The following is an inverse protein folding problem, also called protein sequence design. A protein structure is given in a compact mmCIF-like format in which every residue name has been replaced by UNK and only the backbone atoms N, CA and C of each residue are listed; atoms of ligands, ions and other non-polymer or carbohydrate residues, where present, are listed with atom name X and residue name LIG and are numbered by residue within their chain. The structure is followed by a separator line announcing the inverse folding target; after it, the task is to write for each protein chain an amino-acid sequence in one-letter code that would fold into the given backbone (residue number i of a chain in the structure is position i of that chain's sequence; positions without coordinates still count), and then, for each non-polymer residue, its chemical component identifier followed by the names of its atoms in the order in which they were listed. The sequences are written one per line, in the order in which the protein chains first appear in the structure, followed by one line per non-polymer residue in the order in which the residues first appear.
data_IF_989042051460
#
_entry.id   IF_989042051460
#
_cell.length_a   1.000
_cell.length_b   1.000
_cell.length_c   1.000
_cell.angle_alpha   90.00
_cell.angle_beta   90.00
_cell.angle_gamma   90.00
#
_symmetry.space_group_name_H-M   'P 1'
#
loop_
_entity.id
_entity.type
_entity.pdbx_description
1 polymer ?
#
# COMPACT_ATOMS: atom_id res chain seq x y z
N UNK A 1 -26.63 -17.63 5.32
CA UNK A 1 -27.67 -18.35 4.57
C UNK A 1 -27.74 -17.40 3.30
N UNK A 2 -27.11 -15.84 3.04
CA UNK A 2 -26.89 -15.13 1.66
C UNK A 2 -26.17 -16.29 1.08
N UNK A 3 -25.20 -16.98 1.61
CA UNK A 3 -23.92 -17.48 0.43
C UNK A 3 -24.75 -18.60 -0.32
N UNK A 4 -25.58 -19.74 0.72
CA UNK A 4 -26.58 -20.59 -0.65
C UNK A 4 -27.69 -20.11 -1.52
N UNK A 5 -27.84 -19.07 -0.74
CA UNK A 5 -28.92 -18.23 -2.40
C UNK A 5 -28.46 -17.82 -3.15
N UNK A 6 -27.03 -16.99 -3.12
CA UNK A 6 -25.92 -16.81 -4.20
C UNK A 6 -25.46 -18.03 -4.92
N UNK A 7 -24.98 -18.93 -4.81
CA UNK A 7 -24.63 -20.18 -5.26
C UNK A 7 -25.82 -20.83 -6.49
N UNK A 8 -27.08 -20.79 -5.38
CA UNK A 8 -28.37 -21.38 -6.28
C UNK A 8 -28.59 -20.22 -7.43
N UNK A 9 -28.62 -19.30 -7.66
CA UNK A 9 -28.90 -18.24 -8.54
C UNK A 9 -27.96 -18.48 -9.52
N UNK A 10 -26.33 -18.62 -9.41
CA UNK A 10 -25.28 -18.73 -10.26
C UNK A 10 -25.35 -20.29 -10.87
N UNK A 11 -26.19 -21.82 -9.91
CA UNK A 11 -26.29 -22.34 -11.21
C UNK A 11 -27.28 -22.58 -11.92
N UNK A 12 -28.12 -21.40 -11.43
CA UNK A 12 -29.46 -21.05 -12.98
C UNK A 12 -29.62 -20.82 -13.61
N UNK A 13 -28.34 -19.42 -13.39
CA UNK A 13 -27.90 -18.79 -14.40
C UNK A 13 -27.08 -19.48 -15.31
N UNK A 14 -25.86 -20.53 -15.27
CA UNK A 14 -24.81 -21.28 -16.13
C UNK A 14 -25.98 -22.23 -17.02
N UNK A 15 -26.96 -22.92 -16.42
CA UNK A 15 -28.40 -23.75 -16.81
C UNK A 15 -28.71 -22.88 -18.58
N UNK A 16 -29.08 -21.91 -17.82
CA UNK A 16 -29.88 -20.88 -18.78
C UNK A 16 -28.97 -20.70 -19.88
N UNK A 17 -27.83 -20.01 -19.59
CA UNK A 17 -26.94 -19.58 -20.72
C UNK A 17 -26.38 -20.62 -21.67
N UNK A 18 -26.62 -22.18 -21.02
CA UNK A 18 -26.44 -23.23 -21.56
C UNK A 18 -27.74 -24.12 -22.67
N UNK A 19 -28.33 -23.18 -22.57
CA UNK A 19 -29.62 -23.61 -22.94
C UNK A 19 -30.08 -22.81 -24.30
N UNK A 20 -29.77 -21.50 -24.00
CA UNK A 20 -30.05 -20.58 -24.75
C UNK A 20 -28.44 -20.78 -26.19
N UNK A 21 -27.48 -20.98 -25.87
CA UNK A 21 -26.36 -21.56 -26.63
C UNK A 21 -26.77 -22.45 -27.31
N UNK A 22 -27.71 -23.99 -26.77
CA UNK A 22 -27.90 -24.30 -27.17
C UNK A 22 -29.36 -24.43 -28.37
N UNK A 23 -30.02 -23.71 -27.97
CA UNK A 23 -31.28 -23.43 -28.56
C UNK A 23 -31.16 -23.67 -30.01
N UNK A 24 -30.06 -23.61 -30.99
CA UNK A 24 -30.54 -23.67 -32.43
C UNK A 24 -30.15 -24.92 -32.60
N UNK A 25 -29.45 -25.66 -32.00
CA UNK A 25 -29.05 -26.93 -31.95
C UNK A 25 -30.12 -27.92 -31.82
N UNK A 26 -31.21 -27.03 -30.68
CA UNK A 26 -32.14 -28.58 -30.08
C UNK A 26 -33.54 -27.88 -31.41
N UNK A 27 -33.69 -26.78 -31.75
CA UNK A 27 -34.41 -26.32 -32.58
C UNK A 27 -34.18 -27.35 -33.87
N UNK A 28 -33.09 -27.19 -34.44
CA UNK A 28 -32.89 -28.23 -35.69
C UNK A 28 -32.95 -29.98 -35.32
N UNK A 29 -32.71 -30.28 -33.96
CA UNK A 29 -33.33 -32.03 -33.79
C UNK A 29 -34.34 -32.27 -33.75
N UNK A 30 -35.21 -30.95 -33.11
CA UNK A 30 -37.03 -31.08 -33.26
C UNK A 30 -37.34 -31.03 -34.59
N UNK A 31 -36.65 -30.45 -35.65
CA UNK A 31 -37.24 -30.22 -36.54
C UNK A 31 -37.12 -31.32 -37.57
N UNK A 32 -35.41 -32.00 -37.46
CA UNK A 32 -35.69 -33.64 -38.16
C UNK A 32 -36.55 -34.67 -37.15
N UNK A 33 -36.85 -34.09 -35.64
CA UNK A 33 -37.52 -35.50 -35.18
C UNK A 33 -38.94 -35.38 -36.22
N UNK A 34 -39.53 -34.38 -36.47
CA UNK A 34 -40.45 -33.68 -36.80
C UNK A 34 -40.81 -34.26 -38.17
N UNK A 35 -39.85 -33.77 -39.24
CA UNK A 35 -39.73 -34.73 -40.66
C UNK A 35 -39.69 -36.17 -40.77
N UNK A 36 -38.93 -37.09 -39.77
CA UNK A 36 -39.02 -38.56 -39.55
C UNK A 36 -40.01 -38.70 -38.87
N UNK A 37 -40.92 -38.38 -38.26
CA UNK A 37 -42.28 -38.45 -38.29
C UNK A 37 -43.02 -38.73 -39.13
N UNK A 38 -42.63 -37.67 -39.72
CA UNK A 38 -43.69 -37.21 -41.27
C UNK A 38 -43.75 -38.14 -42.13
N UNK A 39 -42.19 -38.74 -42.00
CA UNK A 39 -42.07 -40.06 -43.46
C UNK A 39 -42.10 -41.23 -42.80
N UNK A 40 -42.22 -41.64 -41.42
CA UNK A 40 -42.25 -42.71 -40.93
C UNK A 40 -43.81 -43.17 -41.41
N UNK A 41 -45.31 -41.62 -41.07
CA UNK A 41 -46.62 -41.65 -41.39
C UNK A 41 -46.45 -42.13 -42.94
N UNK A 42 -46.19 -41.07 -43.59
CA UNK A 42 -46.22 -41.23 -44.94
C UNK A 42 -46.21 -42.78 -45.66
N UNK A 43 -45.26 -43.66 -45.16
CA UNK A 43 -44.58 -44.73 -45.87
C UNK A 43 -45.38 -46.06 -45.28
N UNK A 44 -46.40 -45.58 -44.13
CA UNK A 44 -46.99 -46.59 -43.42
C UNK A 44 -45.98 -47.84 -42.51
N UNK A 45 -45.06 -47.03 -41.64
CA UNK A 45 -44.05 -47.90 -41.20
C UNK A 45 -44.66 -47.83 -39.67
N UNK A 46 -44.80 -49.54 -39.61
CA UNK A 46 -44.88 -50.28 -38.16
C UNK A 46 -44.41 -49.01 -36.72
N UNK A 47 -45.28 -49.26 -36.28
CA UNK A 47 -45.90 -47.67 -34.96
C UNK A 47 -44.38 -48.24 -34.12
N UNK A 48 -43.99 -49.16 -33.56
CA UNK A 48 -43.08 -50.27 -32.75
C UNK A 48 -41.66 -49.64 -33.22
N UNK A 49 -41.71 -49.44 -34.70
CA UNK A 49 -40.13 -49.58 -35.22
C UNK A 49 -39.86 -47.70 -35.00
N UNK A 50 -40.86 -46.72 -35.37
CA UNK A 50 -41.10 -45.72 -34.89
C UNK A 50 -40.73 -45.47 -33.79
N UNK A 51 -41.50 -45.41 -32.51
CA UNK A 51 -41.44 -45.52 -31.20
C UNK A 51 -40.21 -45.91 -30.61
N UNK A 52 -39.52 -47.00 -31.11
CA UNK A 52 -38.07 -47.87 -30.60
C UNK A 52 -36.82 -46.83 -31.08
N UNK A 53 -36.50 -46.20 -32.72
CA UNK A 53 -35.99 -45.45 -33.43
C UNK A 53 -36.03 -43.93 -32.18
N UNK A 54 -36.61 -43.54 -32.21
CA UNK A 54 -37.34 -42.14 -31.32
C UNK A 54 -36.82 -41.79 -30.03
N UNK A 55 -36.87 -43.70 -29.32
CA UNK A 55 -36.43 -44.12 -27.75
C UNK A 55 -34.75 -44.03 -27.90
N UNK A 56 -34.15 -44.52 -29.09
CA UNK A 56 -32.85 -44.52 -28.94
C UNK A 56 -31.85 -43.01 -29.77
N UNK A 57 -32.87 -42.51 -30.35
CA UNK A 57 -32.38 -41.05 -30.77
C UNK A 57 -32.37 -40.15 -29.43
N UNK A 58 -33.65 -40.39 -28.54
CA UNK A 58 -33.68 -39.18 -27.57
C UNK A 58 -32.56 -39.65 -26.00
N UNK A 59 -32.38 -40.90 -26.37
CA UNK A 59 -31.40 -41.30 -25.62
C UNK A 59 -29.89 -40.93 -25.54
N UNK A 60 -29.64 -41.42 -26.98
CA UNK A 60 -27.97 -40.71 -27.25
C UNK A 60 -27.96 -38.96 -27.39
N UNK A 61 -29.20 -38.51 -27.84
CA UNK A 61 -29.31 -37.01 -27.43
C UNK A 61 -29.05 -36.07 -26.17
N UNK A 62 -30.06 -37.04 -25.12
CA UNK A 62 -30.14 -36.72 -23.80
C UNK A 62 -28.57 -36.82 -23.12
N UNK A 63 -27.53 -37.90 -23.76
CA UNK A 63 -26.12 -38.59 -23.12
C UNK A 63 -25.43 -37.59 -23.70
N UNK A 64 -25.25 -36.78 -25.08
CA UNK A 64 -24.75 -36.24 -25.82
C UNK A 64 -25.16 -34.30 -25.06
N UNK A 65 -25.99 -34.41 -24.83
CA UNK A 65 -26.13 -32.73 -24.16
C UNK A 65 -25.78 -33.08 -22.35
N UNK A 66 -25.56 -33.79 -21.79
CA UNK A 66 -25.28 -33.91 -20.42
C UNK A 66 -24.16 -34.16 -20.34
N UNK A 67 -23.23 -34.85 -21.56
CA UNK A 67 -21.60 -34.55 -21.64
C UNK A 67 -21.06 -33.42 -22.18
N UNK A 68 -21.63 -32.31 -22.79
CA UNK A 68 -21.78 -31.13 -23.06
C UNK A 68 -21.72 -29.94 -21.79
N UNK A 69 -23.16 -30.33 -21.13
CA UNK A 69 -23.38 -29.64 -20.09
C UNK A 69 -22.19 -29.61 -19.25
N UNK A 70 -22.04 -30.72 -18.84
CA UNK A 70 -21.17 -31.26 -17.54
C UNK A 70 -19.45 -30.45 -17.96
N UNK A 71 -19.44 -30.26 -19.11
CA UNK A 71 -18.19 -29.76 -19.94
C UNK A 71 -17.74 -28.45 -19.87
N UNK A 72 -19.34 -27.63 -20.27
CA UNK A 72 -19.56 -26.02 -19.88
C UNK A 72 -19.61 -25.86 -18.52
N UNK A 73 -20.13 -26.56 -17.52
CA UNK A 73 -19.88 -26.37 -16.33
C UNK A 73 -18.73 -26.14 -15.38
N UNK A 74 -18.21 -27.11 -15.73
CA UNK A 74 -16.61 -26.93 -15.34
C UNK A 74 -15.91 -26.03 -15.57
N UNK A 75 -15.85 -25.18 -17.50
CA UNK A 75 -15.47 -24.64 -17.61
C UNK A 75 -15.72 -23.02 -16.77
N UNK A 76 -16.64 -22.90 -16.73
CA UNK A 76 -17.75 -21.68 -16.15
C UNK A 76 -17.62 -21.69 -14.46
N UNK A 77 -17.06 -22.94 -13.70
CA UNK A 77 -16.51 -22.85 -12.73
C UNK A 77 -15.06 -22.56 -12.64
N UNK A 78 -14.46 -22.64 -13.36
CA UNK A 78 -12.60 -22.68 -13.59
C UNK A 78 -12.88 -20.96 -13.67
N UNK A 79 -13.40 -20.38 -15.04
CA UNK A 79 -13.11 -19.30 -15.01
C UNK A 79 -13.66 -18.16 -14.27
N UNK A 80 -14.59 -19.10 -13.38
CA UNK A 80 -15.25 -17.90 -11.82
C UNK A 80 -14.31 -17.88 -10.90
N UNK A 81 -13.38 -19.16 -11.03
CA UNK A 81 -12.23 -18.98 -9.74
C UNK A 81 -11.29 -17.81 -9.92
N UNK A 82 -11.41 -17.26 -11.43
CA UNK A 82 -10.22 -16.20 -12.34
C UNK A 82 -10.68 -14.80 -11.81
N UNK A 83 -12.08 -14.84 -11.63
CA UNK A 83 -12.54 -13.12 -11.21
C UNK A 83 -11.89 -12.45 -10.22
N UNK A 84 -11.66 -13.14 -9.59
CA UNK A 84 -11.37 -12.35 -7.99
C UNK A 84 -9.71 -11.79 -8.18
N UNK A 85 -9.16 -12.46 -8.97
CA UNK A 85 -7.49 -12.30 -9.11
C UNK A 85 -7.30 -13.03 -10.30
N UNK A 86 -7.29 -12.20 -11.26
CA UNK A 86 -6.86 -12.41 -12.72
C UNK A 86 -5.54 -12.19 -12.62
N UNK A 87 -4.54 -11.90 -12.03
CA UNK A 87 -3.29 -11.61 -12.40
C UNK A 87 -2.05 -13.21 -11.87
N UNK A 88 -2.69 -13.48 -10.80
CA UNK A 88 -2.16 -14.64 -10.75
C UNK A 88 -2.20 -16.13 -10.92
N UNK A 89 -3.61 -16.14 -11.80
CA UNK A 89 -3.80 -17.49 -12.20
C UNK A 89 -4.22 -17.56 -13.52
N UNK A 90 -3.54 -16.53 -14.76
CA UNK A 90 -3.85 -16.26 -16.17
C UNK A 90 -3.05 -17.41 -16.61
N UNK A 91 -2.10 -18.54 -16.18
CA UNK A 91 -1.69 -19.77 -16.45
C UNK A 91 -3.25 -21.07 -16.12
N UNK A 92 -3.93 -20.56 -15.24
CA UNK A 92 -5.37 -22.10 -15.26
C UNK A 92 -6.58 -21.85 -16.31
N UNK A 93 -6.04 -20.42 -17.40
CA UNK A 93 -7.36 -20.43 -18.42
C UNK A 93 -7.67 -21.83 -19.07
N UNK A 94 -8.98 -22.20 -19.17
CA UNK A 94 -9.37 -23.39 -19.76
C UNK A 94 -8.66 -23.28 -21.28
N UNK A 95 -8.32 -24.05 -22.13
CA UNK A 95 -7.92 -24.35 -23.56
C UNK A 95 -8.74 -23.80 -24.43
N UNK A 96 -8.83 -22.83 -25.47
CA UNK A 96 -9.85 -22.72 -26.33
C UNK A 96 -10.72 -23.49 -27.07
N UNK A 97 -12.02 -23.50 -26.69
CA UNK A 97 -12.70 -24.48 -27.57
C UNK A 97 -13.15 -24.44 -28.97
N UNK A 98 -13.06 -22.63 -29.48
CA UNK A 98 -13.19 -22.54 -30.75
C UNK A 98 -12.47 -21.35 -30.83
N UNK A 99 -12.24 -20.65 -32.41
CA UNK A 99 -11.66 -19.57 -32.70
C UNK A 99 -11.81 -18.61 -31.92
N UNK A 100 -12.80 -17.96 -31.51
CA UNK A 100 -13.18 -16.89 -31.27
C UNK A 100 -12.44 -16.79 -29.84
N UNK A 101 -12.16 -17.89 -29.02
CA UNK A 101 -12.08 -18.44 -27.65
C UNK A 101 -10.20 -18.54 -27.75
N UNK A 102 -9.98 -18.68 -28.98
CA UNK A 102 -8.36 -18.21 -29.13
C UNK A 102 -8.26 -16.72 -29.35
N UNK A 103 -9.19 -16.24 -30.03
CA UNK A 103 -8.88 -14.65 -29.86
C UNK A 103 -9.01 -14.14 -28.73
N UNK A 104 -9.74 -14.21 -28.01
CA UNK A 104 -10.20 -13.69 -27.00
C UNK A 104 -8.65 -13.65 -25.59
N UNK A 105 -8.13 -15.10 -26.24
CA UNK A 105 -7.19 -15.30 -25.28
C UNK A 105 -5.93 -14.90 -25.60
N UNK A 106 -5.72 -14.24 -26.99
CA UNK A 106 -4.93 -13.45 -27.64
C UNK A 106 -4.67 -12.33 -27.19
N UNK A 107 -5.93 -11.78 -27.23
CA UNK A 107 -5.89 -9.98 -26.58
C UNK A 107 -5.57 -10.11 -25.28
N UNK A 108 -6.22 -11.28 -24.38
CA UNK A 108 -5.99 -11.14 -23.18
C UNK A 108 -4.28 -11.09 -22.52
N UNK A 109 -4.05 -11.95 -23.18
CA UNK A 109 -1.91 -11.80 -23.39
C UNK A 109 -1.66 -10.77 -23.63
N UNK A 110 -2.20 -10.54 -25.10
CA UNK A 110 -1.13 -9.26 -25.37
C UNK A 110 -1.55 -7.80 -24.37
N UNK A 111 -2.95 -7.77 -23.31
CA UNK A 111 -3.36 -6.53 -22.79
C UNK A 111 -2.23 -6.80 -21.39
N UNK A 112 -2.28 -7.91 -20.77
CA UNK A 112 -1.10 -8.45 -19.73
C UNK A 112 0.45 -7.92 -20.07
N UNK A 113 0.38 -7.98 -21.45
CA UNK A 113 2.41 -8.12 -21.88
C UNK A 113 1.96 -6.23 -21.78
N UNK A 114 0.88 -5.79 -22.55
CA UNK A 114 1.26 -3.90 -22.33
C UNK A 114 0.97 -3.62 -20.44
N UNK A 115 0.35 -4.19 -19.77
CA UNK A 115 0.14 -3.49 -18.62
C UNK A 115 1.34 -3.89 -17.58
N UNK A 116 2.24 -5.54 -18.19
CA UNK A 116 3.20 -5.46 -17.66
C UNK A 116 4.53 -4.39 -18.01
N UNK A 117 4.14 -3.70 -19.18
CA UNK A 117 5.09 -2.95 -19.64
C UNK A 117 5.10 -1.63 -19.47
N UNK A 118 3.98 -1.10 -18.78
CA UNK A 118 3.28 0.26 -18.08
C UNK A 118 3.78 0.26 -16.74
N UNK A 119 3.51 -0.96 -16.07
CA UNK A 119 4.05 -1.11 -14.94
C UNK A 119 5.56 -0.84 -14.35
N UNK A 120 6.44 -1.48 -15.61
CA UNK A 120 7.43 -1.44 -15.49
C UNK A 120 8.15 -0.38 -15.72
N UNK A 121 7.33 0.51 -16.56
CA UNK A 121 8.41 2.03 -17.30
C UNK A 121 7.67 2.95 -16.28
N UNK A 122 6.50 2.89 -15.60
CA UNK A 122 6.66 3.37 -14.44
C UNK A 122 7.53 3.31 -13.09
N UNK A 123 7.87 2.07 -13.23
CA UNK A 123 8.98 1.61 -11.72
C UNK A 123 10.07 2.28 -12.49
N UNK A 124 10.76 2.42 -13.94
CA UNK A 124 11.77 2.60 -14.14
C UNK A 124 11.77 4.46 -14.07
N UNK A 125 11.12 4.99 -14.50
CA UNK A 125 10.73 6.03 -14.47
C UNK A 125 10.78 6.86 -12.87
N UNK A 126 10.39 6.40 -11.87
CA UNK A 126 10.35 6.27 -10.45
C UNK A 126 11.47 5.98 -9.87
N UNK A 127 12.39 5.14 -9.99
CA UNK A 127 13.34 4.82 -9.94
C UNK A 127 14.69 6.15 -10.36
N UNK A 128 14.70 6.29 -11.73
CA UNK A 128 15.26 7.50 -12.38
C UNK A 128 15.26 8.90 -11.30
N UNK A 129 13.92 9.04 -10.84
CA UNK A 129 13.58 10.24 -10.14
C UNK A 129 13.80 10.26 -8.67
N UNK A 130 14.08 8.88 -7.75
CA UNK A 130 14.74 8.76 -6.78
C UNK A 130 16.09 8.73 -6.39
N UNK A 131 17.02 8.45 -7.74
CA UNK A 131 18.48 8.60 -8.49
C UNK A 131 18.87 9.96 -8.81
N UNK A 132 18.03 10.72 -9.05
CA UNK A 132 18.30 11.77 -9.66
C UNK A 132 18.24 13.30 -8.36
N UNK A 133 17.07 12.99 -7.53
CA UNK A 133 17.03 13.48 -6.37
C UNK A 133 17.86 12.87 -5.01
N UNK A 134 18.57 11.79 -5.19
CA UNK A 134 19.73 11.73 -4.23
C UNK A 134 21.12 12.19 -4.72
N UNK A 135 21.16 12.11 -5.93
CA UNK A 135 22.28 13.01 -6.61
C UNK A 135 22.27 14.32 -6.22
N UNK A 136 21.11 14.86 -6.37
CA UNK A 136 20.73 16.37 -5.82
C UNK A 136 20.95 16.87 -4.68
N UNK A 137 20.62 15.67 -3.73
CA UNK A 137 20.73 16.24 -2.89
C UNK A 137 22.22 16.22 -2.01
N UNK A 138 23.71 15.21 -2.42
CA UNK A 138 24.69 15.03 -2.52
C UNK A 138 25.19 16.68 -3.14
N UNK A 139 24.73 17.05 -3.56
CA UNK A 139 25.27 18.39 -4.56
C UNK A 139 24.86 19.19 -3.94
N UNK A 140 23.68 19.50 -3.00
CA UNK A 140 23.22 20.44 -2.24
C UNK A 140 24.14 20.72 -1.10
N UNK A 141 24.26 18.99 -0.67
CA UNK A 141 25.25 19.50 0.72
C UNK A 141 26.65 20.00 0.85
N UNK A 142 27.25 19.94 -0.46
CA UNK A 142 28.41 20.37 -0.30
C UNK A 142 28.55 22.00 -0.14
N UNK A 143 27.57 22.94 -0.56
CA UNK A 143 27.65 24.59 -0.71
C UNK A 143 26.83 24.34 0.94
N UNK A 144 26.12 23.72 1.22
CA UNK A 144 25.57 23.77 2.56
C UNK A 144 26.88 23.56 3.54
N UNK A 145 27.93 22.64 3.11
CA UNK A 145 29.18 21.79 4.09
C UNK A 145 29.68 23.49 3.96
N UNK A 146 30.21 24.09 2.75
CA UNK A 146 31.33 25.32 2.59
C UNK A 146 30.57 26.37 3.66
N UNK A 147 29.58 26.33 3.15
CA UNK A 147 28.66 28.06 3.86
C UNK A 147 28.87 27.44 5.93
N UNK A 148 28.81 26.75 6.34
CA UNK A 148 29.06 25.90 7.50
C UNK A 148 30.38 26.42 7.67
N UNK A 149 31.47 26.11 7.12
CA UNK A 149 33.03 26.03 7.86
C UNK A 149 32.84 27.89 7.51
N UNK A 150 32.56 28.75 6.64
CA UNK A 150 32.54 30.16 6.64
C UNK A 150 32.12 30.60 7.66
N UNK A 151 31.04 30.12 8.13
CA UNK A 151 30.55 30.44 8.88
C UNK A 151 30.77 30.10 10.55
N UNK A 152 31.95 29.52 10.37
CA UNK A 152 33.03 28.75 11.69
C UNK A 152 33.92 29.67 11.98
N UNK A 153 34.55 30.01 11.19
CA UNK A 153 35.77 31.37 11.29
C UNK A 153 35.15 32.29 12.26
N UNK A 154 34.18 32.97 12.11
CA UNK A 154 34.04 34.54 13.06
C UNK A 154 32.60 33.94 13.63
N UNK A 155 32.72 33.76 15.12
CA UNK A 155 31.85 33.30 16.07
C UNK A 155 31.11 34.64 16.34
N UNK A 156 30.20 35.20 15.37
CA UNK A 156 29.51 36.24 15.82
C UNK A 156 27.83 35.75 15.79
N UNK A 157 27.36 36.56 16.51
CA UNK A 157 25.75 36.60 16.78
C UNK A 157 24.90 36.00 15.16
N UNK A 158 24.98 36.92 14.72
CA UNK A 158 24.78 36.75 12.83
C UNK A 158 25.39 35.93 12.49
N UNK A 159 25.85 35.12 12.74
CA UNK A 159 26.84 33.59 12.50
C UNK A 159 26.12 32.62 12.67
N UNK A 160 25.65 32.39 14.36
CA UNK A 160 25.55 31.65 14.76
C UNK A 160 23.63 31.44 14.85
N UNK A 161 22.82 32.59 14.04
CA UNK A 161 21.72 32.35 13.52
C UNK A 161 21.65 32.04 12.31
N UNK A 162 22.10 32.41 10.93
CA UNK A 162 23.02 31.92 10.19
C UNK A 162 22.80 30.17 10.17
N UNK A 163 24.05 30.01 10.50
CA UNK A 163 24.26 28.06 10.71
C UNK A 163 23.20 27.84 11.69
N UNK A 164 21.87 27.97 12.06
CA UNK A 164 20.75 27.73 12.10
C UNK A 164 20.06 27.48 11.25
N UNK A 165 20.08 28.76 10.39
CA UNK A 165 18.75 28.41 9.45
C UNK A 165 19.55 27.13 7.91
N UNK A 166 20.59 27.40 8.20
CA UNK A 166 21.87 26.33 7.39
C UNK A 166 21.03 24.97 7.95
N UNK A 167 20.48 24.74 9.02
CA UNK A 167 20.42 23.72 9.66
C UNK A 167 19.25 23.36 8.84
N UNK A 168 18.72 24.46 9.28
CA UNK A 168 17.21 23.89 8.78
C UNK A 168 16.90 23.19 7.43
N UNK A 169 16.96 24.08 6.56
CA UNK A 169 17.32 23.96 4.90
C UNK A 169 18.51 22.39 5.12
N UNK A 170 18.83 21.98 5.31
CA UNK A 170 19.25 20.32 5.52
C UNK A 170 18.91 19.34 5.89
N UNK A 171 17.69 19.87 7.00
CA UNK A 171 16.41 19.32 7.38
C UNK A 171 15.43 18.92 6.04
N UNK A 172 15.21 20.02 5.89
CA UNK A 172 14.05 20.20 4.70
C UNK A 172 14.47 19.18 3.54
N UNK A 173 15.99 19.39 2.99
CA UNK A 173 16.49 18.63 1.89
C UNK A 173 16.44 17.38 2.27
N UNK A 174 16.29 16.89 3.53
CA UNK A 174 16.61 15.29 3.52
C UNK A 174 15.62 14.80 4.01
N UNK A 175 14.08 15.52 4.61
CA UNK A 175 12.61 15.17 4.39
C UNK A 175 12.51 15.20 3.19
N UNK A 176 12.25 15.77 1.58
CA UNK A 176 12.28 16.47 0.87
C UNK A 176 12.90 14.29 0.18
N UNK A 177 13.79 14.22 -0.22
CA UNK A 177 13.97 12.82 -0.18
C UNK A 177 13.87 11.05 0.64
N UNK A 178 13.89 11.57 1.83
CA UNK A 178 13.19 10.38 2.57
C UNK A 178 11.56 10.43 1.83
N UNK A 179 10.87 11.09 1.85
CA UNK A 179 9.36 11.33 1.09
C UNK A 179 9.45 10.62 -0.08
N UNK A 180 10.09 11.03 -0.78
CA UNK A 180 10.48 10.10 -2.77
C UNK A 180 10.81 8.56 -1.89
N UNK A 181 11.77 8.62 -0.81
CA UNK A 181 12.08 7.08 -0.80
C UNK A 181 11.18 6.05 0.08
N UNK A 182 10.28 6.44 0.48
CA UNK A 182 9.17 6.37 1.40
C UNK A 182 8.22 5.21 0.16
N UNK A 183 7.93 5.86 -0.70
CA UNK A 183 6.81 5.06 -1.86
C UNK A 183 7.36 3.54 -1.78
N UNK A 184 8.90 3.21 -1.79
CA UNK A 184 9.08 1.93 -1.89
C UNK A 184 9.77 1.58 -1.11
N UNK A 185 9.60 1.61 0.11
CA UNK A 185 10.19 1.60 1.44
C UNK A 185 10.46 -0.25 1.79
N UNK A 186 9.01 -0.53 1.26
CA UNK A 186 8.86 -1.79 1.51
C UNK A 186 9.73 -2.64 0.66
N UNK A 187 10.54 -2.86 -0.31
CA UNK A 187 11.31 -3.41 -1.15
C UNK A 187 12.87 -3.23 -0.48
N UNK A 188 13.32 -2.09 0.18
CA UNK A 188 14.55 -2.00 0.38
C UNK A 188 14.89 -1.94 2.61
N UNK A 189 14.14 -2.77 3.25
CA UNK A 189 13.86 -2.74 4.36
C UNK A 189 14.70 -3.92 4.89
N UNK A 190 15.90 -3.08 5.60
CA UNK A 190 16.71 -4.19 6.07
C UNK A 190 16.62 -3.90 8.20
N UNK A 191 15.80 -5.51 8.50
CA UNK A 191 15.26 -5.33 10.18
C UNK A 191 16.47 -6.33 10.70
N UNK A 192 17.40 -5.38 11.44
CA UNK A 192 18.26 -6.12 12.22
C UNK A 192 17.54 -6.02 14.02
N UNK A 193 18.40 -6.41 14.71
CA UNK A 193 17.90 -5.68 16.34
C UNK A 193 18.92 -4.95 16.74
N UNK A 194 18.67 -3.92 17.17
CA UNK A 194 19.34 -2.58 17.40
C UNK A 194 19.06 -1.98 19.05
N UNK A 195 20.05 -2.34 19.40
CA UNK A 195 19.66 -1.07 21.01
C UNK A 195 19.68 0.18 20.29
N UNK A 196 18.39 0.72 21.17
CA UNK A 196 17.43 2.08 21.03
C UNK A 196 18.14 2.84 21.86
N UNK A 197 18.78 2.74 22.69
CA UNK A 197 19.86 3.66 23.48
C UNK A 197 21.20 4.19 22.69
N UNK A 198 21.79 3.41 21.66
CA UNK A 198 22.33 3.65 20.66
C UNK A 198 21.72 4.83 19.45
N UNK A 199 20.77 4.83 18.93
CA UNK A 199 19.63 5.36 18.02
C UNK A 199 19.33 7.31 18.73
N UNK A 200 19.02 6.60 20.10
CA UNK A 200 18.29 8.03 20.46
C UNK A 200 19.49 8.73 20.89
N UNK A 201 20.94 8.16 21.24
CA UNK A 201 22.13 9.22 21.48
C UNK A 201 22.93 9.60 20.21
N UNK A 202 22.19 8.49 18.87
CA UNK A 202 23.06 9.44 17.60
C UNK A 202 22.03 10.52 17.47
N UNK A 203 20.30 10.60 17.23
CA UNK A 203 19.61 11.69 16.88
C UNK A 203 20.07 13.02 18.33
N UNK A 204 20.00 12.82 19.43
CA UNK A 204 20.63 13.85 20.31
C UNK A 204 21.73 14.03 19.99
N UNK A 205 22.76 13.50 19.89
CA UNK A 205 24.22 13.95 19.33
C UNK A 205 23.64 15.12 18.18
N UNK A 206 22.92 14.30 17.24
CA UNK A 206 22.97 15.35 16.15
C UNK A 206 22.46 16.76 16.05
N UNK A 207 21.02 17.02 17.47
CA UNK A 207 20.86 17.94 17.78
C UNK A 207 21.52 18.76 18.87
N UNK A 208 21.91 18.27 19.61
CA UNK A 208 22.90 18.67 20.72
C UNK A 208 23.15 20.19 20.73
N UNK A 209 23.76 20.95 19.50
CA UNK A 209 24.32 22.53 19.09
C UNK A 209 22.91 23.20 19.08
N UNK A 210 21.51 22.60 18.81
CA UNK A 210 20.10 23.32 19.19
C UNK A 210 19.35 23.56 20.53
N UNK A 211 19.94 22.59 21.10
CA UNK A 211 19.57 22.22 22.52
C UNK A 211 20.46 23.13 23.75
N UNK A 212 21.57 23.54 23.41
CA UNK A 212 22.38 24.25 24.01
C UNK A 212 22.16 25.70 23.32
N UNK A 213 21.86 26.02 22.37
CA UNK A 213 21.29 27.59 21.89
C UNK A 213 20.37 28.03 22.20
N UNK A 214 19.17 26.78 22.30
CA UNK A 214 17.88 27.20 22.26
C UNK A 214 17.95 27.63 24.13
N UNK A 215 19.22 26.64 25.06
CA UNK A 215 18.78 26.59 25.99
C UNK A 215 17.46 25.89 26.97
N UNK A 216 17.39 24.91 26.25
CA UNK A 216 16.28 23.55 26.50
C UNK A 216 17.27 22.69 27.22
N UNK A 217 16.55 21.96 28.39
CA UNK A 217 17.03 21.19 29.23
C UNK A 217 17.01 20.03 28.30
N UNK A 218 17.85 18.43 28.57
CA UNK A 218 17.19 17.57 28.31
C UNK A 218 17.74 16.61 29.72
N UNK A 219 16.34 15.80 30.20
CA UNK A 219 16.34 14.89 31.01
C UNK A 219 16.33 13.58 30.09
N UNK A 220 17.57 12.66 30.37
CA UNK A 220 17.54 11.52 29.42
C UNK A 220 17.68 10.33 30.68
N UNK A 221 16.85 9.49 30.48
CA UNK A 221 16.69 8.09 31.52
C UNK A 221 17.27 7.46 30.47
N UNK A 222 18.04 6.28 31.08
CA UNK A 222 18.83 5.35 29.84
C UNK A 222 17.91 3.84 29.88
N UNK A 223 17.69 3.72 28.71
CA UNK A 223 16.55 2.96 27.74
C UNK A 223 17.27 1.91 27.16
N UNK A 224 16.90 0.96 28.08
CA UNK A 224 17.49 -0.80 28.14
C UNK A 224 16.84 -1.50 27.52
N UNK A 225 16.39 -1.17 26.15
CA UNK A 225 15.44 -1.92 25.16
C UNK A 225 16.09 -2.25 23.58
N UNK A 226 15.81 -3.43 23.37
CA UNK A 226 16.22 -4.07 22.09
C UNK A 226 15.35 -4.26 21.22
N UNK A 227 15.38 -2.83 19.18
CA UNK A 227 14.52 -3.11 18.99
C UNK A 227 14.71 -3.58 17.41
N UNK A 228 13.71 -4.86 16.83
CA UNK A 228 13.66 -5.03 16.02
C UNK A 228 13.06 -3.97 14.74
N UNK A 229 13.80 -3.46 14.04
CA UNK A 229 13.82 -2.45 13.18
C UNK A 229 14.95 -2.07 12.14
N UNK A 230 14.16 -0.62 11.14
CA UNK A 230 15.70 -0.64 10.08
C UNK A 230 16.19 0.44 10.35
N UNK A 231 17.24 0.42 10.86
CA UNK A 231 17.82 1.53 11.67
C UNK A 231 18.01 3.11 11.14
N UNK A 232 17.97 2.94 9.88
CA UNK A 232 17.59 4.51 8.91
C UNK A 232 16.35 5.03 8.64
N UNK A 233 15.64 4.14 9.38
CA UNK A 233 14.16 4.66 9.28
C UNK A 233 13.34 5.34 10.46
N UNK A 234 14.00 4.78 11.56
CA UNK A 234 13.97 4.77 12.86
C UNK A 234 14.42 5.82 13.49
N UNK A 235 15.68 6.12 13.24
CA UNK A 235 17.24 6.92 12.93
C UNK A 235 15.99 8.53 12.59
N UNK A 236 15.31 8.16 11.52
CA UNK A 236 14.65 9.47 10.71
C UNK A 236 13.42 9.63 11.76
N UNK A 237 13.00 8.95 12.26
CA UNK A 237 11.51 9.19 13.14
C UNK A 237 11.98 9.83 14.31
N UNK A 238 13.07 9.19 15.00
CA UNK A 238 13.55 9.87 16.39
C UNK A 238 13.86 11.18 16.25
N UNK A 239 14.87 11.31 14.72
CA UNK A 239 15.32 12.90 14.35
C UNK A 239 14.22 13.78 14.42
N UNK A 240 13.20 13.39 13.63
CA UNK A 240 11.76 14.05 13.42
C UNK A 240 11.33 14.82 14.54
N UNK A 241 10.99 13.78 15.23
CA UNK A 241 10.29 14.01 16.71
C UNK A 241 11.28 15.33 17.62
N UNK A 242 12.10 15.15 17.75
CA UNK A 242 13.66 15.97 18.57
C UNK A 242 13.32 17.41 17.86
N UNK A 243 13.21 17.15 16.71
CA UNK A 243 12.95 17.98 15.97
C UNK A 243 11.95 19.38 16.13
N UNK A 244 10.68 18.78 16.20
CA UNK A 244 9.41 18.85 16.39
C UNK A 244 9.59 19.59 17.87
N UNK A 245 9.90 18.73 18.94
CA UNK A 245 10.04 19.25 20.29
C UNK A 245 10.85 20.46 20.32
N UNK A 246 11.93 20.21 20.16
CA UNK A 246 12.42 21.18 19.65
C UNK A 246 12.05 23.20 19.71
N UNK A 247 11.47 22.17 18.09
CA UNK A 247 10.69 23.63 17.02
C UNK A 247 9.71 24.38 18.30
N UNK A 248 9.06 23.47 18.62
CA UNK A 248 8.06 24.74 19.83
C UNK A 248 7.80 24.61 21.04
N UNK A 249 9.13 23.93 21.80
CA UNK A 249 9.91 23.99 22.82
C UNK A 249 10.53 25.14 23.24
N UNK A 250 9.93 26.70 23.35
CA UNK A 250 11.14 27.93 23.44
C UNK A 250 11.30 27.86 24.79
N UNK A 251 11.16 27.50 25.89
CA UNK A 251 11.96 27.73 27.02
C UNK A 251 11.35 25.64 28.01
N UNK A 252 12.22 25.71 28.66
CA UNK A 252 12.20 24.46 29.56
C UNK A 252 12.81 23.12 29.21
N UNK A 253 12.01 22.09 28.97
CA UNK A 253 12.89 20.68 28.99
C UNK A 253 12.21 19.62 28.42
N UNK A 254 12.95 18.79 27.85
CA UNK A 254 12.72 17.56 27.11
C UNK A 254 12.74 16.60 27.30
N UNK A 255 12.24 14.99 27.48
CA UNK A 255 12.47 14.15 28.22
C UNK A 255 12.38 13.01 27.42
N UNK A 256 13.06 11.90 27.97
CA UNK A 256 13.40 10.72 26.89
C UNK A 256 13.17 9.80 27.60
N UNK A 257 12.12 8.93 27.77
CA UNK A 257 12.28 7.25 28.76
C UNK A 257 11.31 6.33 28.11
N UNK A 258 11.44 5.26 29.01
CA UNK A 258 10.66 4.32 28.80
C UNK A 258 9.01 4.87 29.28
N UNK A 259 8.08 4.20 28.63
CA UNK A 259 6.84 4.65 29.47
C UNK A 259 6.90 3.02 31.05
N UNK A 260 6.53 3.85 31.92
CA UNK A 260 6.41 2.63 33.13
C UNK A 260 5.10 1.48 32.92
N UNK A 261 3.96 2.26 32.25
CA UNK A 261 3.03 1.53 32.09
C UNK A 261 3.00 0.23 30.79
N UNK A 262 4.31 0.74 30.00
CA UNK A 262 4.39 -0.61 28.19
C UNK A 262 5.77 -0.29 28.08
N UNK A 263 5.86 -1.12 29.01
CA UNK A 263 8.46 -1.62 29.28
C UNK A 263 8.45 -1.22 27.50
N UNK A 264 8.11 -1.32 26.22
CA UNK A 264 8.70 -1.37 25.12
C UNK A 264 7.78 -0.06 23.96
N UNK A 265 7.47 0.73 24.94
CA UNK A 265 7.19 2.21 24.46
C UNK A 265 8.47 3.19 24.98
N UNK A 266 8.83 3.97 23.91
CA UNK A 266 9.60 4.88 24.20
C UNK A 266 8.72 6.11 24.01
N UNK A 267 9.08 7.09 25.21
CA UNK A 267 8.06 8.41 25.14
C UNK A 267 9.38 9.56 25.44
N UNK A 268 8.85 10.52 23.75
CA UNK A 268 9.62 11.66 24.20
C UNK A 268 8.38 13.05 24.72
N UNK A 269 8.56 13.42 25.04
CA UNK A 269 8.02 14.60 25.92
C UNK A 269 8.58 16.03 25.91
N UNK A 270 8.09 16.83 25.40
CA UNK A 270 8.31 18.31 25.74
C UNK A 270 7.66 19.00 26.39
N UNK A 271 8.09 20.13 26.80
CA UNK A 271 7.43 21.48 28.16
C UNK A 271 6.93 22.29 27.20
N UNK A 272 6.14 22.47 25.66
CA UNK A 272 6.52 23.53 24.49
C UNK A 272 4.75 23.74 24.51
N UNK A 273 4.55 24.31 23.14
CA UNK A 273 3.83 25.23 23.53
C UNK A 273 2.45 24.08 23.67
N UNK A 274 2.71 23.17 23.25
CA UNK A 274 1.47 22.19 22.77
C UNK A 274 0.66 22.19 21.92
N UNK A 275 -0.83 21.34 21.59
CA UNK A 275 -1.04 20.73 20.07
C UNK A 275 -2.46 21.22 20.93
N UNK A 276 -3.52 22.25 19.97
CA UNK A 276 -4.53 22.04 19.81
C UNK A 276 -6.10 20.84 19.67
N UNK A 277 -6.70 20.47 20.91
CA UNK A 277 -7.65 19.13 20.69
C UNK A 277 -7.93 19.57 19.35
N UNK A 278 -8.33 19.79 18.49
CA UNK A 278 -9.12 19.96 17.39
C UNK A 278 -7.87 19.91 16.28
N UNK A 279 -6.97 19.86 15.96
CA UNK A 279 -5.87 19.47 15.08
C UNK A 279 -5.17 18.07 15.65
N UNK A 280 -5.04 17.76 17.39
CA UNK A 280 -4.69 16.10 17.28
C UNK A 280 -5.08 15.08 16.60
N UNK A 281 -6.44 14.87 15.93
CA UNK A 281 -6.74 14.09 14.57
C UNK A 281 -6.07 14.19 13.57
N UNK A 282 -5.81 15.36 13.26
CA UNK A 282 -5.30 15.63 12.12
C UNK A 282 -3.67 15.86 11.67
N UNK A 283 -2.83 15.33 12.63
CA UNK A 283 -1.36 15.91 13.06
C UNK A 283 -0.71 14.89 12.06
N UNK A 284 -1.13 14.06 11.68
CA UNK A 284 -0.68 12.65 10.82
C UNK A 284 -1.13 12.89 9.06
N UNK A 285 -2.30 14.06 9.00
CA UNK A 285 -2.31 14.28 7.92
C UNK A 285 -1.40 14.88 7.08
N UNK A 286 -1.52 14.63 5.79
CA UNK A 286 -0.33 14.81 4.59
C UNK A 286 -0.57 16.77 4.24
N UNK A 287 0.68 17.24 4.75
CA UNK A 287 0.25 19.02 4.42
C UNK A 287 -0.23 19.81 5.21
N UNK A 288 -0.83 19.06 6.55
CA UNK A 288 -1.61 19.66 7.57
C UNK A 288 -0.09 19.82 8.51
N UNK A 289 -0.77 21.42 8.60
CA UNK A 289 0.17 22.35 9.75
C UNK A 289 -0.48 22.61 11.18
N UNK A 290 -1.36 22.51 11.35
CA UNK A 290 -2.57 23.41 12.56
C UNK A 290 -2.30 24.92 12.79
N UNK A 291 -3.19 25.22 13.64
CA UNK A 291 -2.85 26.26 13.30
C UNK A 291 -1.69 27.12 14.62
N UNK A 292 -1.09 26.10 14.91
CA UNK A 292 0.54 27.21 15.16
C UNK A 292 1.56 27.11 14.29
N UNK A 293 1.26 25.79 13.30
CA UNK A 293 2.01 25.92 11.88
C UNK A 293 1.73 26.77 10.70
N UNK A 294 0.57 27.61 10.74
CA UNK A 294 0.21 28.77 9.69
C UNK A 294 0.46 29.84 10.35
N UNK A 295 0.77 29.80 11.52
CA UNK A 295 1.67 31.54 11.75
C UNK A 295 3.11 31.16 11.74
N UNK A 296 3.89 29.91 11.73
CA UNK A 296 4.90 29.71 11.48
C UNK A 296 5.35 29.24 10.10
N UNK A 297 5.65 29.82 9.12
CA UNK A 297 5.45 29.69 7.55
C UNK A 297 6.97 28.60 7.49
N UNK A 298 7.53 28.24 8.37
CA UNK A 298 8.58 26.94 8.48
C UNK A 298 7.50 26.00 8.82
N UNK A 299 6.37 25.41 8.66
CA UNK A 299 6.50 24.36 8.78
C UNK A 299 5.90 23.42 7.25
N UNK A 300 6.24 22.61 6.94
CA UNK A 300 5.81 21.55 5.79
C UNK A 300 4.21 21.39 6.06
N UNK A 301 4.23 20.69 7.14
CA UNK A 301 3.57 19.71 7.44
C UNK A 301 3.25 18.10 7.06
N UNK A 302 4.55 17.49 6.47
CA UNK A 302 5.16 16.32 6.18
C UNK A 302 6.10 15.44 7.07
N UNK A 303 6.48 16.09 7.75
CA UNK A 303 7.22 15.45 8.83
C UNK A 303 6.28 14.44 9.97
N UNK A 304 5.43 14.69 10.98
CA UNK A 304 4.49 13.68 11.48
C UNK A 304 3.86 12.56 10.33
N UNK A 305 3.78 13.01 9.06
CA UNK A 305 3.14 12.17 8.20
C UNK A 305 3.71 11.39 7.98
N UNK A 306 5.12 11.57 7.29
CA UNK A 306 6.41 10.43 7.32
C UNK A 306 6.48 9.60 8.45
N UNK A 307 6.32 10.10 10.00
CA UNK A 307 6.87 9.56 11.12
C UNK A 307 5.59 8.52 10.76
N UNK A 308 4.42 8.76 10.78
CA UNK A 308 3.11 7.69 10.70
C UNK A 308 3.81 6.99 9.82
N UNK A 309 3.82 7.07 8.87
CA UNK A 309 3.77 6.19 7.50
C UNK A 309 4.89 5.10 7.76
N UNK A 310 6.06 5.57 8.30
CA UNK A 310 7.49 4.94 8.37
C UNK A 310 6.86 3.43 9.89
N UNK A 311 6.33 4.56 10.21
CA UNK A 311 5.94 3.52 11.74
C UNK A 311 5.09 2.28 11.38
N UNK A 312 4.35 2.92 10.59
CA UNK A 312 3.01 1.96 10.25
C UNK A 312 3.95 0.43 9.24
N UNK A 313 5.02 1.10 8.43
CA UNK A 313 5.51 -0.30 7.36
C UNK A 313 6.72 -0.86 8.41
N UNK A 314 7.16 -0.17 9.65
CA UNK A 314 8.59 -1.00 10.16
C UNK A 314 7.22 -2.48 11.20
N UNK A 315 5.93 -2.06 11.71
CA UNK A 315 4.87 -2.77 12.03
C UNK A 315 5.17 -2.15 13.36
N UNK A 316 5.69 -0.87 13.88
CA UNK A 316 6.04 -0.11 15.31
C UNK A 316 4.26 0.74 15.12
N UNK A 317 4.33 1.43 16.40
CA UNK A 317 3.44 2.18 16.56
C UNK A 317 3.73 3.87 17.49
N UNK A 318 2.95 4.76 16.39
CA UNK A 318 2.99 6.14 16.94
C UNK A 318 1.80 6.47 17.67
N UNK A 319 2.23 7.35 18.79
CA UNK A 319 0.82 7.76 19.53
C UNK A 319 1.36 9.51 19.97
N UNK A 320 0.44 10.58 19.70
CA UNK A 320 0.91 11.45 20.60
C UNK A 320 -0.46 12.24 21.39
N UNK A 321 -0.34 12.50 22.67
CA UNK A 321 -1.07 13.21 23.49
C UNK A 321 -0.47 14.86 23.91
N UNK A 322 -1.06 15.44 23.98
CA UNK A 322 -1.01 17.09 24.07
C UNK A 322 -2.13 17.73 24.64
N UNK A 323 -1.44 18.62 25.61
CA UNK A 323 -2.09 20.11 26.16
C UNK A 323 -1.71 21.14 25.57
N UNK A 324 -2.46 22.14 25.66
CA UNK A 324 -2.16 23.51 25.17
C UNK A 324 -1.40 24.06 26.56
N UNK A 325 -0.23 24.40 25.82
CA UNK A 325 0.46 25.71 27.45
C UNK A 325 1.14 24.46 28.11
N UNK A 326 0.93 23.23 28.14
CA UNK A 326 1.74 22.36 29.04
C UNK A 326 2.69 21.95 28.39
N UNK A 327 2.48 20.78 26.98
CA UNK A 327 3.31 20.25 26.03
C UNK A 327 2.67 19.04 24.96
N UNK A 328 3.86 18.31 24.65
CA UNK A 328 3.27 17.36 23.84
C UNK A 328 4.45 16.14 24.71
N UNK A 329 3.50 14.55 24.36
CA UNK A 329 3.88 13.53 24.75
C UNK A 329 3.78 12.46 23.45
N UNK A 330 4.86 12.02 22.91
CA UNK A 330 5.13 11.14 21.63
C UNK A 330 5.72 10.03 22.02
N UNK A 331 4.69 8.84 21.98
CA UNK A 331 4.87 7.51 22.12
C UNK A 331 5.02 6.86 20.80
N UNK A 332 5.69 5.53 20.99
CA UNK A 332 6.54 5.22 19.89
C UNK A 332 6.58 3.75 20.42
N UNK A 333 6.09 2.95 20.31
CA UNK A 333 5.68 1.37 20.43
C UNK A 333 6.30 0.44 19.73
#
# INVERSE_FOLDING_TARGET
MQEKGRKKNQEKRIILAFLREQAGILLWVAFFIGIFGLLCFLEDIPQDVTVYTLQLASFAGIAVLLFRFIHYRKRCKTLELLIPDPREKAEILPKPDNLPEEMYRQIIGQYEVCLQKEEQQMDDKYREMVEYYTMWTHQIKTPIAAMRLLLQEEETPVSKELQGELFQVEQYVQMALQYLRMERMNNDLVFEKLELDALIHQAVRKYAPLFIRRKIALQYENVRCQVLTDEKWLEFVLEQILSNALKYTRQGQIKIYMDPQSPKTLVIEDTGIGIAPEDLPRIFERGYTGYNGRTDKRSTGIGLYLCKQIMDRLSHTIRIESEMGVGTRVYLG
#
